data_IF_696156645214
#
_entry.id   IF_696156645214
#
_cell.length_a   1.000
_cell.length_b   1.000
_cell.length_c   1.000
_cell.angle_alpha   90.00
_cell.angle_beta   90.00
_cell.angle_gamma   90.00
#
_symmetry.space_group_name_H-M   'P 1'
#
loop_
_entity.id
_entity.type
_entity.pdbx_description
1 polymer ?
#
# COMPACT_ATOMS: atom_id res chain seq x y z
N UNK A 1 -5.67 -8.90 3.17
CA UNK A 1 -5.88 -7.64 3.48
C UNK A 1 -5.69 -7.97 5.01
N UNK A 2 -5.47 -6.72 5.54
CA UNK A 2 -4.92 -6.32 7.20
C UNK A 2 -5.83 -5.60 7.91
N UNK A 3 -6.50 -4.39 7.16
CA UNK A 3 -6.58 -3.39 7.54
C UNK A 3 -8.38 -3.66 7.86
N UNK A 4 -9.56 -3.61 8.54
CA UNK A 4 -11.01 -3.04 8.61
C UNK A 4 -11.50 -2.47 7.18
N UNK A 5 -11.92 -2.37 6.19
CA UNK A 5 -12.35 -2.06 5.15
C UNK A 5 -13.33 -0.85 5.68
N UNK A 6 -12.99 0.67 5.42
CA UNK A 6 -13.64 1.30 5.48
C UNK A 6 -14.71 2.25 4.82
N UNK A 7 -16.43 2.27 4.95
CA UNK A 7 -17.25 2.69 4.76
C UNK A 7 -17.25 4.19 4.16
N UNK A 8 -17.38 5.05 3.07
CA UNK A 8 -17.81 6.11 3.07
C UNK A 8 -18.03 6.05 1.98
N UNK A 9 -18.84 7.82 1.62
CA UNK A 9 -19.65 8.48 0.15
C UNK A 9 -18.75 9.47 -0.04
N UNK A 10 -17.88 9.59 -0.89
CA UNK A 10 -17.38 10.28 -1.87
C UNK A 10 -18.25 11.23 -3.38
N UNK A 11 -17.99 12.00 -3.77
CA UNK A 11 -18.41 12.68 -4.61
C UNK A 11 -17.31 12.25 -6.13
N UNK A 12 -17.86 11.95 -6.91
CA UNK A 12 -17.40 11.68 -7.78
C UNK A 12 -18.06 12.32 -9.30
N UNK A 13 -17.90 13.21 -9.98
CA UNK A 13 -17.76 14.10 -11.02
C UNK A 13 -19.80 14.51 -10.73
N UNK A 14 -19.91 14.69 -9.20
CA UNK A 14 -21.00 15.49 -8.95
C UNK A 14 -21.99 14.44 -8.32
N UNK A 15 -21.82 13.38 -8.47
CA UNK A 15 -22.48 11.86 -7.47
C UNK A 15 -22.43 11.69 -6.53
N UNK A 16 -23.24 11.31 -5.30
CA UNK A 16 -22.45 10.66 -4.36
C UNK A 16 -22.53 8.87 -4.72
N UNK A 17 -21.26 8.37 -4.61
CA UNK A 17 -20.64 7.49 -5.19
C UNK A 17 -20.52 6.64 -3.31
N UNK A 18 -21.24 5.41 -2.88
CA UNK A 18 -21.01 4.80 -1.58
C UNK A 18 -19.66 4.23 -2.02
N UNK A 19 -18.72 3.82 -1.33
CA UNK A 19 -17.51 3.24 -2.09
C UNK A 19 -17.36 2.45 -0.21
N UNK A 20 -16.10 1.61 -0.44
CA UNK A 20 -15.17 0.57 0.42
C UNK A 20 -13.91 1.19 0.29
N UNK A 21 -13.01 1.95 0.83
CA UNK A 21 -11.68 2.04 0.98
C UNK A 21 -10.98 0.70 1.78
N UNK A 22 -9.97 -0.19 1.00
CA UNK A 22 -10.04 -1.51 1.08
C UNK A 22 -8.28 -1.12 1.45
N UNK A 23 -7.53 -0.93 2.53
CA UNK A 23 -5.65 -0.73 2.97
C UNK A 23 -5.10 -2.10 2.38
N UNK A 24 -3.98 -2.33 1.63
CA UNK A 24 -3.15 -3.43 1.58
C UNK A 24 -2.34 -3.39 2.21
N UNK A 25 -1.26 -4.36 3.00
CA UNK A 25 -0.39 -4.18 3.57
C UNK A 25 0.91 -3.55 2.83
N UNK A 26 0.82 -3.84 1.64
CA UNK A 26 1.62 -3.52 0.70
C UNK A 26 1.83 -1.81 0.60
N UNK A 27 0.86 -1.16 1.12
CA UNK A 27 0.24 0.49 0.61
C UNK A 27 -0.70 0.82 -0.35
N UNK A 28 -1.52 -0.10 -1.26
CA UNK A 28 -1.85 0.23 -2.09
C UNK A 28 -3.67 0.14 -1.26
N UNK A 29 -4.05 1.63 -1.69
CA UNK A 29 -5.20 1.65 -1.06
C UNK A 29 -6.55 0.89 -2.37
N UNK A 30 -6.90 0.26 -2.28
CA UNK A 30 -8.19 -0.15 -3.56
C UNK A 30 -9.86 0.72 -3.11
N UNK A 31 -10.11 1.32 -3.89
CA UNK A 31 -11.44 2.47 -3.94
C UNK A 31 -12.18 1.39 -4.90
N UNK A 32 -13.52 0.46 -4.07
CA UNK A 32 -14.75 0.40 -4.50
C UNK A 32 -15.89 0.62 -4.43
N UNK A 33 -16.67 0.52 -5.53
CA UNK A 33 -18.30 0.61 -4.73
C UNK A 33 -18.77 -0.87 -4.69
N UNK A 34 -19.34 -0.50 -3.17
CA UNK A 34 -19.76 -0.94 -2.64
C UNK A 34 -21.15 -2.18 -3.10
N UNK A 35 -21.66 -1.11 -4.03
CA UNK A 35 -22.94 -1.96 -4.50
C UNK A 35 -22.76 -2.98 -5.61
N UNK A 36 -21.39 -2.89 -6.68
CA UNK A 36 -20.97 -3.69 -7.47
C UNK A 36 -19.89 -4.18 -7.87
N UNK A 37 -18.91 -3.87 -6.82
CA UNK A 37 -17.66 -4.09 -6.44
C UNK A 37 -16.69 -3.27 -7.26
N UNK A 38 -17.11 -2.50 -8.37
CA UNK A 38 -15.98 -1.61 -9.47
C UNK A 38 -15.12 -0.86 -8.65
N UNK A 39 -13.65 -0.86 -9.65
CA UNK A 39 -13.43 -0.28 -8.72
C UNK A 39 -13.17 1.64 -9.28
N UNK A 40 -13.92 2.67 -8.09
CA UNK A 40 -13.89 3.61 -8.54
C UNK A 40 -12.36 4.59 -9.14
N UNK A 41 -11.30 3.98 -8.18
CA UNK A 41 -9.94 4.28 -8.18
C UNK A 41 -9.34 3.26 -9.39
N UNK A 42 -8.57 3.06 -10.36
CA UNK A 42 -8.07 2.09 -11.34
C UNK A 42 -7.27 1.54 -10.18
N UNK A 43 -6.55 0.51 -10.52
CA UNK A 43 -5.54 -0.47 -10.70
C UNK A 43 -4.93 -1.40 -11.46
N UNK A 44 -4.58 -1.06 -12.41
CA UNK A 44 -4.02 -1.38 -13.28
C UNK A 44 -3.25 -2.74 -13.00
N UNK A 45 -2.86 -3.83 -13.88
CA UNK A 45 -2.20 -4.86 -13.24
C UNK A 45 -0.94 -4.81 -13.89
N UNK A 46 0.03 -4.95 -12.91
CA UNK A 46 1.77 -4.96 -13.53
C UNK A 46 2.38 -6.21 -13.40
N UNK A 47 3.35 -6.80 -14.54
CA UNK A 47 4.03 -7.69 -14.04
C UNK A 47 4.94 -7.61 -13.00
N UNK A 48 5.50 -8.81 -12.33
CA UNK A 48 5.99 -8.41 -10.80
C UNK A 48 7.26 -9.52 -10.65
N UNK A 49 8.35 -9.63 -9.75
CA UNK A 49 8.79 -10.71 -9.85
C UNK A 49 8.58 -11.95 -9.64
N UNK A 50 9.32 -12.52 -10.39
CA UNK A 50 9.06 -14.56 -10.69
C UNK A 50 10.20 -15.24 -9.92
N UNK A 51 9.84 -16.77 -9.93
CA UNK A 51 11.05 -17.42 -9.53
C UNK A 51 11.37 -17.68 -8.13
N UNK A 52 9.65 -18.31 -7.36
CA UNK A 52 9.53 -18.32 -5.70
C UNK A 52 10.22 -19.68 -5.78
N UNK A 53 10.46 -20.02 -4.47
CA UNK A 53 11.03 -21.05 -3.90
C UNK A 53 10.47 -22.18 -4.30
N UNK A 54 11.39 -23.82 -4.33
CA UNK A 54 10.75 -24.87 -4.55
C UNK A 54 8.89 -24.99 -4.10
N UNK A 55 8.41 -25.65 -4.85
CA UNK A 55 6.99 -25.95 -4.36
C UNK A 55 6.18 -24.49 -3.96
N UNK A 56 6.40 -23.33 -4.27
CA UNK A 56 5.58 -22.13 -4.11
C UNK A 56 5.10 -21.76 -5.53
N UNK A 57 3.78 -20.81 -5.99
CA UNK A 57 3.62 -20.66 -7.10
C UNK A 57 2.87 -19.32 -6.93
N UNK A 58 3.64 -18.43 -7.98
CA UNK A 58 3.33 -16.72 -8.14
C UNK A 58 2.77 -16.30 -9.30
N UNK A 59 1.71 -15.39 -9.10
CA UNK A 59 1.02 -14.51 -10.16
C UNK A 59 1.64 -14.08 -11.14
N UNK A 60 1.69 -14.13 -12.42
CA UNK A 60 2.69 -13.11 -13.08
C UNK A 60 2.37 -11.84 -12.86
N UNK A 61 0.95 -11.27 -12.27
CA UNK A 61 0.97 -9.80 -12.53
C UNK A 61 0.34 -9.36 -11.01
N UNK A 62 0.51 -8.17 -10.53
CA UNK A 62 -0.24 -8.10 -9.61
C UNK A 62 -0.74 -6.59 -9.40
N UNK A 63 -1.81 -6.28 -9.29
CA UNK A 63 -2.72 -4.96 -9.29
C UNK A 63 -1.81 -4.17 -8.38
N UNK A 64 -1.99 -2.59 -8.63
CA UNK A 64 -1.45 -1.83 -8.42
C UNK A 64 -2.59 -0.29 -8.33
N UNK A 65 -2.38 -0.24 -7.43
CA UNK A 65 -3.89 1.44 -7.59
C UNK A 65 -3.09 2.36 -7.49
N UNK A 66 -3.70 3.59 -8.32
CA UNK A 66 -3.48 4.57 -8.42
C UNK A 66 -3.38 5.19 -7.03
N UNK A 67 -4.04 5.42 -6.19
CA UNK A 67 -4.16 5.56 -4.69
C UNK A 67 -3.48 4.31 -4.08
N UNK A 68 -2.19 4.67 -3.85
CA UNK A 68 -1.12 4.55 -2.75
C UNK A 68 0.01 5.31 -1.97
N UNK A 69 0.28 5.21 -1.05
CA UNK A 69 1.02 5.45 0.02
C UNK A 69 2.37 4.80 -0.11
N UNK A 70 2.93 3.81 -1.09
CA UNK A 70 4.21 3.14 -1.51
C UNK A 70 5.40 3.81 -1.58
N UNK A 71 6.42 3.53 -1.01
CA UNK A 71 7.67 4.29 -1.67
C UNK A 71 7.80 4.08 -3.33
N UNK A 72 7.86 5.39 -4.03
CA UNK A 72 8.53 5.34 -5.15
C UNK A 72 9.55 4.84 -5.71
N UNK A 73 10.37 4.40 -4.78
CA UNK A 73 11.80 3.86 -5.01
C UNK A 73 11.91 2.40 -4.29
N UNK A 74 12.78 1.73 -5.06
CA UNK A 74 13.17 0.53 -4.15
C UNK A 74 14.35 0.80 -3.36
N UNK A 75 14.63 0.00 -2.52
CA UNK A 75 15.78 0.20 -1.79
C UNK A 75 17.15 -0.15 -2.36
N UNK A 76 18.09 0.77 -2.27
CA UNK A 76 19.74 0.85 -2.29
C UNK A 76 20.49 0.20 -1.60
N UNK A 77 21.91 0.13 -1.71
CA UNK A 77 22.87 -0.39 -0.68
C UNK A 77 22.87 0.94 0.24
N UNK A 78 22.28 2.03 -0.34
CA UNK A 78 22.60 3.58 -0.11
C UNK A 78 21.45 4.33 0.73
N UNK A 79 20.62 2.52 1.20
CA UNK A 79 19.41 3.47 2.17
C UNK A 79 19.32 1.81 3.45
N UNK A 80 21.00 1.43 3.40
CA UNK A 80 21.28 0.25 4.75
C UNK A 80 22.01 1.30 5.56
N UNK A 81 21.32 1.05 7.16
CA UNK A 81 21.55 2.34 8.00
C UNK A 81 22.26 1.50 9.24
N UNK A 82 23.29 1.63 9.97
CA UNK A 82 23.73 1.33 11.09
C UNK A 82 24.08 2.20 12.39
N UNK A 83 24.45 1.79 13.79
CA UNK A 83 24.64 2.78 14.58
C UNK A 83 26.06 3.15 14.56
N UNK A 84 26.70 2.45 13.93
CA UNK A 84 28.20 2.37 13.62
C UNK A 84 28.31 2.41 12.23
N UNK A 85 29.88 2.92 11.42
CA UNK A 85 30.03 2.80 10.23
C UNK A 85 30.55 1.25 9.51
N UNK A 86 31.03 0.37 10.60
CA UNK A 86 30.94 -1.10 10.20
C UNK A 86 29.57 -1.52 10.24
N UNK A 87 28.41 -1.40 11.33
CA UNK A 87 27.60 -1.73 11.18
C UNK A 87 26.73 -1.06 9.73
N UNK A 88 26.86 -0.37 9.34
CA UNK A 88 26.28 0.39 8.27
C UNK A 88 27.08 -0.80 6.75
N UNK A 89 28.34 -1.01 7.03
CA UNK A 89 28.73 -2.03 6.19
C UNK A 89 28.62 -2.93 5.95
N UNK A 90 28.18 -3.98 7.17
CA UNK A 90 27.66 -5.37 7.04
C UNK A 90 25.74 -5.06 7.24
N UNK A 91 25.32 -4.24 7.39
CA UNK A 91 23.68 -4.55 6.66
C UNK A 91 23.53 -4.04 5.36
N UNK A 92 24.71 -3.02 4.76
CA UNK A 92 24.80 -3.46 3.18
C UNK A 92 25.51 -4.60 2.37
N UNK A 93 26.26 -5.36 3.43
CA UNK A 93 26.79 -6.89 2.82
C UNK A 93 25.56 -7.59 2.86
N UNK A 94 24.98 -7.92 3.76
CA UNK A 94 23.73 -8.77 4.36
C UNK A 94 22.74 -7.93 3.29
N UNK A 95 22.04 -6.55 2.93
CA UNK A 95 21.52 -6.69 1.70
C UNK A 95 22.21 -7.03 0.88
N UNK A 96 23.29 -7.28 0.27
CA UNK A 96 23.49 -8.09 -1.32
C UNK A 96 23.23 -9.56 -1.24
N UNK A 97 23.60 -10.03 0.07
CA UNK A 97 23.47 -11.29 0.39
C UNK A 97 21.65 -11.67 -0.20
N UNK A 98 20.93 -10.90 0.02
CA UNK A 98 19.65 -11.23 -0.04
C UNK A 98 19.05 -11.14 -1.38
N UNK A 99 17.90 -11.76 -1.80
CA UNK A 99 17.60 -11.60 -3.19
C UNK A 99 16.53 -10.03 -2.94
N UNK A 100 16.73 -9.15 -3.44
CA UNK A 100 15.55 -7.87 -3.27
C UNK A 100 15.52 -7.57 -5.13
N UNK A 101 14.62 -7.45 -5.45
CA UNK A 101 13.58 -6.95 -6.85
C UNK A 101 12.90 -6.02 -7.04
N UNK A 102 12.61 -5.78 -5.93
CA UNK A 102 11.71 -4.46 -5.35
C UNK A 102 10.51 -5.68 -4.74
N UNK A 103 9.09 -4.07 -4.80
CA UNK A 103 7.81 -4.82 -4.28
C UNK A 103 7.73 -6.14 -4.88
N UNK A 104 6.79 -7.05 -4.06
CA UNK A 104 6.32 -9.02 -4.48
C UNK A 104 8.10 -9.50 -4.82
N UNK A 105 8.61 -9.74 -4.75
CA UNK A 105 10.18 -9.93 -4.55
C UNK A 105 10.12 -11.38 -3.63
N UNK A 106 9.48 -12.66 -4.53
CA UNK A 106 9.19 -14.18 -3.86
C UNK A 106 10.20 -14.21 -2.81
N UNK A 107 9.27 -15.17 -1.71
CA UNK A 107 10.68 -15.96 -0.73
C UNK A 107 11.34 -16.52 -1.66
N UNK A 108 12.82 -16.92 -1.25
CA UNK A 108 13.54 -17.61 -1.85
C UNK A 108 14.54 -18.55 -0.66
N UNK A 109 15.22 -19.61 -0.77
CA UNK A 109 16.05 -20.16 -0.37
C UNK A 109 17.68 -19.72 0.22
N UNK A 110 17.74 -18.71 -0.38
CA UNK A 110 19.15 -17.59 -0.24
C UNK A 110 18.70 -16.15 0.64
N UNK A 111 17.24 -16.37 0.49
CA UNK A 111 16.71 -15.19 2.05
C UNK A 111 16.15 -14.70 0.85
N UNK A 112 14.84 -13.58 1.30
CA UNK A 112 14.31 -12.57 0.31
C UNK A 112 14.08 -11.35 1.23
N UNK A 113 14.87 -10.02 1.26
CA UNK A 113 14.00 -8.85 1.59
C UNK A 113 13.22 -8.12 1.05
N UNK A 114 11.57 -7.89 1.94
CA UNK A 114 10.76 -7.72 1.59
C UNK A 114 10.41 -6.19 2.15
N UNK A 115 10.37 -5.29 0.60
CA UNK A 115 9.94 -4.02 1.07
C UNK A 115 8.93 -3.38 0.02
N UNK A 116 8.36 -2.95 0.49
CA UNK A 116 7.82 -2.38 2.19
C UNK A 116 7.44 -3.24 2.90
N UNK A 117 7.71 -3.55 3.90
CA UNK A 117 7.78 -5.08 4.61
C UNK A 117 6.32 -5.64 4.56
N UNK A 118 5.75 -7.36 5.11
CA UNK A 118 4.91 -7.61 5.61
C UNK A 118 4.09 -7.00 6.84
N UNK A 119 4.60 -6.34 7.51
CA UNK A 119 3.88 -5.54 8.56
C UNK A 119 4.32 -3.79 8.46
N UNK A 120 4.69 -3.27 7.38
CA UNK A 120 4.84 -2.22 6.90
C UNK A 120 4.14 -0.88 6.64
N UNK A 121 2.84 -1.26 6.23
CA UNK A 121 2.47 0.16 5.93
C UNK A 121 1.02 0.39 6.34
N UNK A 122 -0.46 -0.30 6.37
CA UNK A 122 -1.65 -0.46 6.41
C UNK A 122 -1.49 -1.77 7.50
N UNK A 123 -1.44 -1.98 8.90
CA UNK A 123 -2.19 -2.97 9.67
C UNK A 123 -3.84 -2.90 10.08
N UNK A 124 -3.90 -4.01 11.19
CA UNK A 124 -4.99 -4.35 12.59
C UNK A 124 -5.89 -2.67 12.51
N UNK A 125 -5.07 -1.47 12.90
CA UNK A 125 -5.57 -0.56 12.82
C UNK A 125 -6.84 0.13 12.60
N UNK A 126 -7.91 0.53 12.97
CA UNK A 126 -9.46 1.44 12.46
C UNK A 126 -8.89 2.60 11.97
N UNK A 127 -9.30 2.86 10.59
CA UNK A 127 -9.30 3.98 10.27
C UNK A 127 -10.84 4.53 10.36
N UNK A 128 -11.15 4.87 11.67
CA UNK A 128 -12.69 5.76 11.81
C UNK A 128 -12.47 6.98 11.38
N UNK A 129 -12.97 7.31 10.37
CA UNK A 129 -13.23 8.57 10.02
C UNK A 129 -14.86 8.63 10.77
N UNK A 130 -14.71 9.68 11.89
CA UNK A 130 -16.23 10.05 12.17
C UNK A 130 -16.90 10.62 11.02
N UNK A 131 -18.02 9.72 10.75
CA UNK A 131 -18.75 10.77 9.80
C UNK A 131 -19.76 11.79 10.63
N UNK A 132 -19.80 12.97 10.49
CA UNK A 132 -20.58 14.04 11.00
C UNK A 132 -21.51 13.79 9.94
N UNK A 133 -22.74 13.64 10.98
CA UNK A 133 -24.28 13.77 10.19
C UNK A 133 -23.97 14.87 9.83
N UNK A 134 -24.61 14.90 8.22
CA UNK A 134 -24.76 15.65 7.53
C UNK A 134 -26.96 16.72 8.09
N UNK A 135 -26.65 17.79 9.15
CA UNK A 135 -27.30 18.60 9.25
C UNK A 135 -27.38 19.93 9.70
N UNK A 136 -27.42 21.05 8.58
CA UNK A 136 -27.60 22.45 8.43
C UNK A 136 -26.24 22.91 9.63
N UNK A 137 -25.75 23.52 8.64
CA UNK A 137 -25.34 25.29 9.20
C UNK A 137 -25.27 25.99 7.87
N UNK A 138 -25.22 26.80 7.05
CA UNK A 138 -25.00 27.70 6.06
C UNK A 138 -24.10 28.36 6.95
N UNK A 139 -22.70 29.33 6.77
CA UNK A 139 -22.23 30.16 6.98
C UNK A 139 -21.14 30.27 5.94
N UNK A 140 -21.11 31.40 4.96
CA UNK A 140 -20.38 31.70 3.66
C UNK A 140 -18.58 32.31 3.94
N UNK A 141 -17.86 31.87 3.06
CA UNK A 141 -16.73 32.26 2.53
C UNK A 141 -15.39 31.17 3.89
N UNK A 142 -14.87 31.04 2.72
CA UNK A 142 -13.55 30.64 3.61
C UNK A 142 -12.91 29.05 3.22
N UNK A 143 -12.38 28.70 1.87
CA UNK A 143 -11.92 27.73 1.45
C UNK A 143 -10.77 26.89 2.64
N UNK A 144 -11.28 25.89 3.10
CA UNK A 144 -10.68 25.28 4.02
C UNK A 144 -10.61 23.56 4.36
N UNK A 145 -9.34 22.61 3.43
CA UNK A 145 -9.29 21.52 3.89
C UNK A 145 -9.08 21.32 4.79
N UNK A 146 -9.63 21.30 5.71
CA UNK A 146 -9.41 19.82 7.14
C UNK A 146 -9.09 18.65 7.33
N UNK A 147 -7.99 18.45 7.98
CA UNK A 147 -7.24 17.71 7.95
C UNK A 147 -8.51 16.66 9.20
#
# INVERSE_FOLDING_TARGET
>A
MPSQPTLADIDVNGKTVPVIYAPAKTGNIFVLDRRNGELVVPAPERPVPQGAAKGDYVAKTQPFSDLSFRPKKDLTGADMWGATMFDQLVCRVIFHQLRYEGIFTPPSEQGTLVFPGNLGMFEWGRYLRRSEPSGGDRQPNGAAVRL
#
